data_IF_903117192825
#
_entry.id   IF_903117192825
#
_cell.length_a   1.000
_cell.length_b   1.000
_cell.length_c   1.000
_cell.angle_alpha   90.00
_cell.angle_beta   90.00
_cell.angle_gamma   90.00
#
_symmetry.space_group_name_H-M   'P 1'
#
loop_
_entity.id
_entity.type
_entity.pdbx_description
1 polymer ?
#
# COMPACT_ATOMS: atom_id res chain seq x y z
N UNK A 1 1.27 -8.54 -10.15
CA UNK A 1 0.10 -8.91 -9.55
C UNK A 1 -0.33 -9.05 -8.42
N UNK A 2 1.28 -8.62 -7.38
CA UNK A 2 0.90 -8.44 -5.77
C UNK A 2 -0.11 -7.64 -5.87
N UNK A 3 0.56 -6.09 -5.87
CA UNK A 3 -0.44 -4.86 -5.84
C UNK A 3 -1.86 -4.91 -6.53
N UNK A 4 -2.06 -5.81 -7.55
CA UNK A 4 -3.59 -6.39 -7.93
C UNK A 4 -4.51 -7.19 -6.70
N UNK A 5 -3.45 -7.91 -5.99
CA UNK A 5 -4.29 -9.05 -4.79
C UNK A 5 -4.50 -7.96 -4.04
N UNK A 6 -3.27 -7.33 -3.55
CA UNK A 6 -3.27 -6.22 -2.15
C UNK A 6 -4.17 -5.36 -2.16
N UNK A 7 -5.13 -4.66 -3.29
CA UNK A 7 -5.79 -3.54 -3.56
C UNK A 7 -7.05 -3.94 -3.83
N UNK A 8 -7.44 -5.38 -4.16
CA UNK A 8 -8.31 -6.25 -4.24
C UNK A 8 -9.20 -7.48 -3.13
N UNK A 9 -9.96 -6.26 -2.47
CA UNK A 9 -10.49 -7.32 -1.31
C UNK A 9 -12.05 -7.16 -0.76
N UNK A 10 -12.61 -7.28 -0.52
CA UNK A 10 -14.29 -7.47 0.11
C UNK A 10 -14.40 -6.82 1.33
N UNK A 11 -13.18 -7.17 2.15
CA UNK A 11 -13.26 -6.26 3.61
C UNK A 11 -11.69 -6.95 3.85
N UNK A 12 -11.19 -5.95 5.26
CA UNK A 12 -9.85 -6.59 5.42
C UNK A 12 -9.72 -7.36 5.98
N UNK A 13 -8.53 -7.86 5.21
CA UNK A 13 -8.01 -9.68 5.43
C UNK A 13 -8.52 -10.54 4.88
N UNK A 14 -9.64 -10.27 3.44
CA UNK A 14 -10.42 -11.25 3.27
C UNK A 14 -9.26 -11.70 2.16
N UNK A 15 -8.32 -11.47 1.34
CA UNK A 15 -7.28 -11.20 0.61
C UNK A 15 -5.84 -11.76 0.99
N UNK A 16 -6.06 -12.02 2.39
CA UNK A 16 -4.77 -12.71 3.17
C UNK A 16 -4.06 -13.88 2.35
N UNK A 17 -4.86 -14.68 2.04
CA UNK A 17 -4.37 -16.22 1.02
C UNK A 17 -4.01 -15.73 -0.41
N UNK A 18 -4.31 -14.64 -0.66
CA UNK A 18 -3.70 -14.19 -2.12
C UNK A 18 -2.81 -13.02 -2.11
N UNK A 19 -2.61 -12.74 -1.38
CA UNK A 19 -0.94 -11.73 -0.78
C UNK A 19 0.20 -12.72 -0.25
N UNK A 20 -0.52 -13.68 0.48
CA UNK A 20 0.79 -14.41 1.06
C UNK A 20 1.93 -14.96 0.06
N UNK A 21 1.61 -15.33 -0.75
CA UNK A 21 2.83 -16.11 -1.80
C UNK A 21 3.65 -15.39 -1.63
N UNK A 22 3.10 -14.00 -2.18
CA UNK A 22 4.36 -12.52 -2.52
C UNK A 22 4.69 -11.82 -1.78
N UNK A 23 4.49 -12.69 -0.34
CA UNK A 23 5.51 -11.77 0.79
C UNK A 23 6.49 -12.74 1.33
N UNK A 24 7.33 -12.39 2.12
CA UNK A 24 7.93 -12.63 3.45
C UNK A 24 7.79 -13.41 4.38
N UNK A 25 7.57 -14.25 5.10
CA UNK A 25 6.70 -14.38 6.21
C UNK A 25 6.60 -13.29 7.31
N UNK A 26 7.99 -12.65 7.49
CA UNK A 26 7.97 -11.25 8.02
C UNK A 26 7.01 -10.67 7.51
N UNK A 27 7.18 -10.10 6.85
CA UNK A 27 6.30 -9.17 6.28
C UNK A 27 4.88 -9.41 6.11
N UNK A 28 4.43 -10.76 5.65
CA UNK A 28 3.29 -11.08 5.87
C UNK A 28 2.72 -11.03 7.15
N UNK A 29 3.21 -11.70 8.45
CA UNK A 29 3.28 -11.45 9.95
C UNK A 29 2.99 -9.97 10.34
N UNK A 30 3.68 -9.08 9.62
CA UNK A 30 3.38 -7.68 9.67
C UNK A 30 2.10 -6.87 9.25
N UNK A 31 1.95 -7.23 8.46
CA UNK A 31 0.57 -7.30 7.92
C UNK A 31 -0.39 -7.82 8.35
N UNK A 32 -0.80 -8.86 8.85
CA UNK A 32 -1.54 -9.41 10.22
C UNK A 32 -1.56 -8.49 11.21
N UNK A 33 -0.42 -8.55 11.75
CA UNK A 33 -0.44 -7.59 13.15
C UNK A 33 -1.08 -5.76 13.07
N UNK A 34 -0.75 -5.55 11.49
CA UNK A 34 -1.20 -4.51 11.33
C UNK A 34 -3.00 -4.48 10.98
N UNK A 35 -3.39 -5.36 10.65
CA UNK A 35 -4.64 -5.60 10.44
C UNK A 35 -5.63 -5.86 11.31
N UNK A 36 -4.79 -5.90 12.66
CA UNK A 36 -5.46 -6.47 14.05
C UNK A 36 -5.78 -5.56 15.31
N UNK A 37 -4.97 -4.25 14.16
CA UNK A 37 -4.75 -3.02 15.58
C UNK A 37 -6.28 -2.47 15.52
N UNK A 38 -6.33 -2.11 16.72
CA UNK A 38 -7.57 -1.77 17.43
C UNK A 38 -8.30 -0.65 16.27
N UNK A 39 -7.40 0.39 15.55
CA UNK A 39 -8.03 1.20 14.89
C UNK A 39 -8.09 0.86 13.26
N UNK A 40 -7.98 -0.24 13.42
CA UNK A 40 -8.09 -1.30 11.62
C UNK A 40 -8.90 -1.82 11.69
N UNK A 41 -9.63 -2.27 12.66
CA UNK A 41 -10.87 -2.80 13.63
C UNK A 41 -12.13 -2.99 13.32
N UNK A 42 -11.72 -0.98 13.64
CA UNK A 42 -13.12 -0.17 13.20
C UNK A 42 -13.35 -0.09 12.31
N UNK A 43 -11.98 0.18 11.66
CA UNK A 43 -12.73 0.29 9.72
C UNK A 43 -12.79 -0.69 9.23
N UNK A 44 -12.64 -1.58 9.34
CA UNK A 44 -13.42 -3.12 8.85
C UNK A 44 -14.90 -2.87 8.89
N UNK A 45 -15.62 -2.51 9.25
CA UNK A 45 -17.21 -2.89 9.41
C UNK A 45 -17.38 -1.08 8.51
N UNK A 46 -16.82 -0.77 8.40
CA UNK A 46 -16.68 0.81 7.60
C UNK A 46 -16.43 0.92 6.49
N UNK A 47 -15.70 -0.01 5.74
CA UNK A 47 -14.66 -0.05 4.30
C UNK A 47 -15.61 -1.57 3.85
N UNK A 48 -15.98 -1.86 2.74
CA UNK A 48 -16.81 -3.16 2.51
C UNK A 48 -15.82 -3.80 1.13
N UNK A 49 -15.43 -2.64 0.28
CA UNK A 49 -14.58 -2.97 -0.91
C UNK A 49 -13.53 -2.28 -1.57
N UNK A 50 -12.43 -3.07 -1.41
CA UNK A 50 -11.48 -2.14 -2.29
C UNK A 50 -11.19 -3.20 -4.08
N UNK A 51 -11.40 -2.29 -4.70
CA UNK A 51 -11.01 -3.02 -6.57
C UNK A 51 -9.97 -2.32 -6.94
N UNK A 52 -8.71 -2.50 -7.05
CA UNK A 52 -7.64 -2.01 -7.57
C UNK A 52 -7.97 -1.53 -9.29
N UNK A 53 -7.77 -0.23 -9.54
CA UNK A 53 -7.86 0.00 -11.12
C UNK A 53 -6.68 -0.10 -12.14
N UNK A 54 -5.94 0.51 -11.44
CA UNK A 54 -4.13 0.92 -12.21
C UNK A 54 -3.32 1.32 -11.55
N UNK A 55 -1.76 0.77 -11.88
CA UNK A 55 -0.63 1.14 -10.96
C UNK A 55 0.15 1.52 -11.79
N UNK A 56 1.10 2.76 -11.70
CA UNK A 56 2.35 3.22 -12.20
C UNK A 56 3.88 2.34 -11.52
N UNK A 57 4.02 1.51 -12.04
CA UNK A 57 5.43 1.24 -11.02
C UNK A 57 6.67 1.57 -12.06
N UNK A 58 7.72 1.86 -10.79
CA UNK A 58 9.10 2.15 -11.03
C UNK A 58 9.94 1.71 -10.15
N UNK A 59 11.03 0.53 -10.61
CA UNK A 59 11.78 -0.10 -10.15
C UNK A 59 13.19 0.34 -10.46
N UNK A 60 13.48 -0.08 -9.35
CA UNK A 60 15.59 0.16 -8.88
C UNK A 60 15.27 -1.22 -8.76
N UNK A 61 16.36 -1.97 -10.01
CA UNK A 61 16.72 -3.10 -9.89
C UNK A 61 17.47 -3.63 -9.17
N UNK A 62 18.67 -2.65 -8.95
CA UNK A 62 20.33 -2.38 -7.96
C UNK A 62 19.68 -2.84 -6.49
N UNK A 63 18.37 -2.12 -6.21
CA UNK A 63 18.01 -1.78 -4.77
C UNK A 63 17.09 -2.71 -4.37
N UNK A 64 16.22 -3.28 -5.56
CA UNK A 64 15.39 -4.26 -5.09
C UNK A 64 14.38 -3.67 -4.12
N UNK A 65 14.21 -2.31 -4.58
CA UNK A 65 12.91 -1.51 -4.38
C UNK A 65 11.98 -0.88 -5.93
N UNK A 66 10.54 -1.08 -5.53
CA UNK A 66 9.76 -0.41 -6.23
C UNK A 66 9.09 0.30 -5.75
N UNK A 67 8.94 1.56 -6.47
CA UNK A 67 7.78 2.51 -6.12
C UNK A 67 6.64 2.42 -7.19
N UNK A 68 5.52 2.88 -6.66
CA UNK A 68 4.20 2.24 -7.15
C UNK A 68 3.05 3.30 -6.84
N UNK A 69 2.44 4.22 -8.15
CA UNK A 69 1.43 4.78 -7.84
C UNK A 69 0.43 4.01 -8.42
N UNK A 70 -0.61 3.53 -7.14
CA UNK A 70 -1.54 2.40 -7.52
C UNK A 70 -3.03 3.80 -7.27
N UNK A 71 -3.97 3.39 -8.07
CA UNK A 71 -5.36 3.57 -7.97
C UNK A 71 -6.41 2.55 -8.22
N UNK A 72 -7.06 2.85 -7.03
CA UNK A 72 -8.38 1.57 -6.53
C UNK A 72 -9.45 2.40 -6.51
N UNK A 73 -10.63 1.71 -6.39
CA UNK A 73 -11.09 2.28 -5.58
C UNK A 73 -12.22 1.61 -4.41
N UNK A 74 -12.62 2.36 -3.55
CA UNK A 74 -12.84 1.91 -2.37
C UNK A 74 -14.59 2.73 -2.09
N UNK A 75 -15.47 1.84 -1.49
CA UNK A 75 -16.44 1.34 -0.58
C UNK A 75 -16.52 1.52 0.25
N UNK A 76 -17.43 2.53 1.06
CA UNK A 76 -17.27 2.74 2.45
C UNK A 76 -18.94 2.58 2.70
N UNK A 77 -19.19 2.76 4.02
CA UNK A 77 -20.85 2.71 4.56
C UNK A 77 -20.71 4.03 5.56
N UNK A 78 -21.41 4.78 5.12
CA UNK A 78 -21.70 5.81 6.04
C UNK A 78 -21.90 5.89 7.33
N UNK A 79 -22.38 5.10 7.89
CA UNK A 79 -22.72 4.68 8.36
C UNK A 79 -23.10 2.82 8.82
N UNK A 80 -23.73 2.65 10.15
CA UNK A 80 -23.65 1.14 10.75
C UNK A 80 -25.13 0.77 10.95
N UNK A 81 -26.33 2.01 11.14
CA UNK A 81 -27.05 1.85 11.02
C UNK A 81 -28.03 0.84 9.79
N UNK A 82 -29.68 0.32 10.36
CA UNK A 82 -30.15 -0.26 9.68
C UNK A 82 -30.37 0.21 8.14
N UNK A 83 -30.15 1.46 7.89
CA UNK A 83 -30.13 2.54 6.39
C UNK A 83 -28.70 3.07 6.02
N UNK A 84 -28.07 2.01 6.03
CA UNK A 84 -26.74 2.10 5.45
C UNK A 84 -26.60 2.60 4.22
N UNK A 85 -25.73 4.07 3.96
CA UNK A 85 -25.49 4.65 2.44
C UNK A 85 -23.82 3.83 2.14
N UNK A 86 -23.91 3.13 1.37
CA UNK A 86 -22.69 2.92 0.44
C UNK A 86 -22.39 4.05 -0.67
N UNK A 87 -21.03 4.84 -0.23
CA UNK A 87 -20.31 5.27 -0.70
C UNK A 87 -18.77 5.34 -1.24
N UNK A 88 -18.81 4.92 -3.06
CA UNK A 88 -17.28 4.28 -3.30
C UNK A 88 -16.80 5.83 -3.59
N UNK A 89 -15.56 5.60 -3.72
CA UNK A 89 -14.86 6.66 -4.41
C UNK A 89 -13.41 6.13 -4.57
N UNK A 90 -13.14 7.22 -5.34
CA UNK A 90 -11.67 6.24 -5.83
C UNK A 90 -10.24 7.27 -5.29
N UNK A 91 -9.42 6.42 -4.78
CA UNK A 91 -8.11 6.27 -4.04
C UNK A 91 -6.85 6.50 -5.16
N UNK A 92 -5.92 7.62 -4.71
CA UNK A 92 -4.52 7.24 -5.21
C UNK A 92 -3.61 7.35 -3.88
N UNK A 93 -2.48 6.02 -3.70
CA UNK A 93 -1.70 5.87 -3.18
C UNK A 93 -0.30 5.95 -3.36
N UNK A 94 0.63 6.40 -2.83
CA UNK A 94 1.95 5.96 -3.18
C UNK A 94 2.49 4.70 -2.55
N UNK A 95 3.29 3.38 -3.09
CA UNK A 95 3.34 2.70 -2.13
C UNK A 95 4.97 2.34 -2.96
N UNK A 96 5.99 1.79 -1.40
CA UNK A 96 6.95 1.47 -1.97
C UNK A 96 7.17 0.44 -1.31
N UNK A 97 7.55 -0.58 -2.18
CA UNK A 97 7.69 -2.14 -1.81
C UNK A 97 9.50 -2.67 -1.95
N UNK A 98 10.24 -3.08 -0.62
CA UNK A 98 11.29 -3.86 -1.08
C UNK A 98 11.09 -5.10 -1.13
N UNK A 99 12.01 -5.86 -1.60
CA UNK A 99 12.32 -7.08 -2.25
C UNK A 99 13.24 -7.94 -1.77
N UNK A 100 13.03 -9.47 -0.59
CA UNK A 100 14.07 -10.08 -0.39
C UNK A 100 14.12 -11.08 -1.51
N UNK A 101 15.29 -11.66 -1.47
CA UNK A 101 15.51 -13.28 -2.43
C UNK A 101 15.07 -14.34 -1.50
N UNK A 102 13.98 -14.82 -1.53
CA UNK A 102 14.11 -15.94 -1.34
C UNK A 102 13.98 -17.64 -1.82
N UNK A 103 15.03 -18.52 -2.05
CA UNK A 103 14.82 -19.60 -2.93
C UNK A 103 14.39 -19.00 -4.19
N UNK A 104 15.45 -18.24 -4.63
CA UNK A 104 15.17 -17.91 -6.39
C UNK A 104 14.16 -17.06 -6.86
N UNK A 105 13.24 -16.88 -5.45
CA UNK A 105 11.88 -15.82 -5.94
C UNK A 105 12.66 -14.30 -5.40
N UNK A 106 11.82 -13.53 -5.89
CA UNK A 106 12.00 -11.93 -5.09
C UNK A 106 10.35 -11.67 -4.04
N UNK A 107 10.42 -11.75 -3.30
CA UNK A 107 9.09 -11.71 -2.17
C UNK A 107 9.29 -9.74 -1.85
N UNK A 108 8.23 -9.97 -1.43
CA UNK A 108 7.81 -8.14 -0.69
C UNK A 108 8.17 -8.51 0.44
N UNK A 109 9.43 -7.37 1.31
CA UNK A 109 10.25 -8.24 2.19
C UNK A 109 9.27 -6.26 3.51
N UNK A 110 8.94 -5.96 2.91
CA UNK A 110 8.60 -4.11 2.79
C UNK A 110 7.54 -3.75 2.65
N UNK A 111 6.50 -2.80 2.96
CA UNK A 111 5.24 -2.31 2.24
C UNK A 111 5.00 -1.11 3.42
N UNK A 112 5.10 -0.01 2.27
CA UNK A 112 4.98 1.38 3.35
C UNK A 112 4.08 2.23 2.19
N UNK A 113 3.22 2.58 2.22
CA UNK A 113 2.18 3.19 1.93
C UNK A 113 1.82 4.84 2.30
N UNK A 114 1.81 5.68 1.57
CA UNK A 114 1.78 6.96 1.58
C UNK A 114 0.28 7.53 1.19
N UNK A 115 -0.24 8.87 1.37
CA UNK A 115 -1.57 9.06 0.86
C UNK A 115 -1.06 9.96 -0.43
N UNK A 116 -2.13 9.95 -1.46
CA UNK A 116 -1.59 11.17 -2.29
C UNK A 116 -0.53 10.24 -3.71
N UNK A 117 -0.38 10.75 -4.50
CA UNK A 117 0.38 10.60 -5.78
C UNK A 117 1.80 11.07 -5.81
N UNK A 118 3.15 10.71 -6.51
CA UNK A 118 4.16 10.78 -6.37
C UNK A 118 4.67 11.99 -6.19
N UNK A 119 4.14 12.45 -7.30
CA UNK A 119 4.11 14.25 -7.50
C UNK A 119 3.98 15.33 -6.27
N UNK A 120 2.85 14.65 -5.91
CA UNK A 120 2.66 15.46 -4.86
C UNK A 120 3.34 15.34 -3.49
N UNK A 121 3.91 14.09 -2.84
CA UNK A 121 5.19 13.89 -2.23
C UNK A 121 6.35 14.78 -2.76
N UNK A 122 6.99 14.58 -3.88
CA UNK A 122 8.14 15.11 -4.20
C UNK A 122 7.78 16.70 -3.96
N UNK A 123 6.56 17.14 -4.29
CA UNK A 123 6.40 18.78 -4.20
C UNK A 123 6.40 19.39 -2.59
N UNK A 124 5.85 18.14 -1.74
CA UNK A 124 6.19 18.30 -0.18
C UNK A 124 7.49 18.36 0.28
N UNK A 125 8.35 17.19 -0.30
CA UNK A 125 9.37 17.38 0.08
C UNK A 125 10.46 18.30 -0.61
N UNK A 126 10.39 18.92 -2.07
CA UNK A 126 11.56 19.74 -2.29
C UNK A 126 11.02 20.96 -0.83
N UNK A 127 9.60 21.26 -0.88
CA UNK A 127 9.11 22.14 -0.07
C UNK A 127 9.72 22.36 1.15
N UNK A 128 9.74 21.20 1.98
CA UNK A 128 10.22 21.33 3.18
C UNK A 128 11.40 20.35 3.53
N UNK A 129 11.96 20.24 4.84
CA UNK A 129 12.48 19.36 5.21
C UNK A 129 12.44 18.05 5.36
N UNK A 130 12.18 17.23 4.31
CA UNK A 130 11.62 15.75 4.04
C UNK A 130 11.33 14.83 5.31
N UNK A 131 10.47 14.60 5.79
CA UNK A 131 9.89 13.32 6.48
C UNK A 131 9.88 12.39 5.86
N UNK A 132 9.94 12.23 4.65
CA UNK A 132 9.82 10.84 3.96
C UNK A 132 11.10 10.38 2.98
N UNK A 133 11.93 9.83 4.30
CA UNK A 133 13.55 9.40 4.06
C UNK A 133 13.53 8.46 2.97
N UNK A 134 13.06 7.45 2.85
CA UNK A 134 13.04 6.55 1.84
C UNK A 134 13.34 7.33 0.41
N UNK A 135 12.02 7.88 0.08
CA UNK A 135 12.40 8.72 -1.40
C UNK A 135 13.40 9.68 -1.68
N UNK A 136 13.96 10.24 -0.32
CA UNK A 136 15.45 11.21 -0.20
C UNK A 136 15.71 10.10 -0.76
N UNK A 137 16.44 9.37 0.29
CA UNK A 137 17.25 8.12 -0.17
C UNK A 137 18.13 7.39 -0.98
N UNK A 138 16.93 7.33 -2.07
CA UNK A 138 17.17 6.86 -3.70
C UNK A 138 17.81 7.73 -4.45
N UNK A 139 16.86 9.16 -3.91
CA UNK A 139 17.95 10.31 -4.67
C UNK A 139 19.13 10.72 -4.13
N UNK A 140 19.30 10.31 -3.00
CA UNK A 140 20.36 11.01 -1.98
C UNK A 140 21.62 11.29 -3.01
N UNK A 141 21.18 11.64 -2.95
CA UNK A 141 22.37 11.55 -3.24
C UNK A 141 22.53 12.47 -3.82
N UNK A 142 22.13 12.93 -3.58
CA UNK A 142 22.03 13.51 -3.95
C UNK A 142 22.72 14.54 -3.02
N UNK A 143 23.06 14.25 -2.86
CA UNK A 143 22.94 14.96 -2.73
C UNK A 143 23.57 15.40 -2.30
N UNK A 144 23.80 15.79 -2.68
CA UNK A 144 24.26 15.95 -2.64
C UNK A 144 24.21 16.12 -2.20
#
# INVERSE_FOLDING_TARGET
EFLTQYFTKVQLGENNARIKPYMTDSAFSEEEANQNKAINQVYKDYMLDYRFESASIYVNTESNVALAEVTYQVTYVSDLSEQQQRTSQTETKTVMLSYSKVSDKLLVNQLTIWNGKLEDMKEATDGANSSIPTIQGTTTSENN
#
